data_IF_331110973205
#
_entry.id   IF_331110973205
#
_cell.length_a   1.000
_cell.length_b   1.000
_cell.length_c   1.000
_cell.angle_alpha   90.00
_cell.angle_beta   90.00
_cell.angle_gamma   90.00
#
_symmetry.space_group_name_H-M   'P 1'
#
loop_
_entity.id
_entity.type
_entity.pdbx_description
1 polymer ?
#
# COMPACT_ATOMS: atom_id res chain seq x y z
N UNK A 1 -7.85 -22.77 -17.48
CA UNK A 1 -8.06 -21.56 -18.03
C UNK A 1 -6.78 -21.07 -16.99
N UNK A 2 -5.90 -19.70 -17.74
CA UNK A 2 -4.95 -19.40 -17.34
C UNK A 2 -5.61 -17.94 -15.92
N UNK A 3 -6.03 -18.02 -15.13
CA UNK A 3 -6.58 -17.23 -14.04
C UNK A 3 -5.06 -15.68 -14.14
N UNK A 4 -5.35 -14.78 -15.11
CA UNK A 4 -4.38 -13.70 -15.06
C UNK A 4 -5.00 -12.68 -14.34
N UNK A 5 -4.52 -12.60 -13.23
CA UNK A 5 -4.69 -11.43 -12.31
C UNK A 5 -4.41 -10.00 -12.68
N UNK A 6 -5.00 -8.62 -13.25
CA UNK A 6 -4.48 -7.76 -13.68
C UNK A 6 -3.46 -7.50 -12.69
N UNK A 7 -2.78 -6.32 -13.19
CA UNK A 7 -1.71 -5.31 -12.20
C UNK A 7 -2.60 -4.48 -11.20
N UNK A 8 -3.71 -4.21 -11.90
CA UNK A 8 -4.54 -3.32 -11.31
C UNK A 8 -5.21 -4.21 -9.26
N UNK A 9 -5.61 -5.17 -9.84
CA UNK A 9 -6.21 -6.25 -9.68
C UNK A 9 -5.28 -6.63 -8.17
N UNK A 10 -4.11 -6.75 -8.88
CA UNK A 10 -3.05 -7.41 -7.43
C UNK A 10 -2.65 -5.95 -6.34
N UNK A 11 -2.59 -5.05 -7.27
CA UNK A 11 -2.36 -3.95 -6.22
C UNK A 11 -3.47 -3.63 -5.64
N UNK A 12 -4.38 -3.66 -5.79
CA UNK A 12 -5.85 -3.31 -5.22
C UNK A 12 -5.63 -4.50 -3.75
N UNK A 13 -5.53 -5.63 -4.18
CA UNK A 13 -5.62 -7.11 -3.66
C UNK A 13 -4.58 -7.02 -1.97
N UNK A 14 -3.55 -6.76 -3.05
CA UNK A 14 -1.80 -6.32 -1.77
C UNK A 14 -2.26 -5.33 -0.91
N UNK A 15 -3.01 -3.89 -1.41
CA UNK A 15 -2.99 -3.10 0.01
C UNK A 15 -4.31 -3.43 0.28
N UNK A 16 -5.28 -3.92 0.19
CA UNK A 16 -6.59 -4.20 0.74
C UNK A 16 -6.21 -5.48 2.08
N UNK A 17 -4.94 -6.49 1.86
CA UNK A 17 -3.95 -7.28 2.48
C UNK A 17 -3.04 -6.51 4.03
N UNK A 18 -2.60 -5.14 3.13
CA UNK A 18 -1.97 -4.90 3.85
C UNK A 18 -2.59 -3.87 5.25
N UNK A 19 -3.57 -3.28 4.39
CA UNK A 19 -4.51 -2.60 5.81
C UNK A 19 -5.10 -3.55 6.64
N UNK A 20 -5.56 -4.94 6.31
CA UNK A 20 -5.81 -6.38 7.41
C UNK A 20 -4.85 -6.57 8.32
N UNK A 21 -3.71 -6.01 7.80
CA UNK A 21 -2.22 -6.46 8.96
C UNK A 21 -2.10 -4.96 9.67
N UNK A 22 -2.61 -3.88 9.55
CA UNK A 22 -2.97 -2.66 10.47
C UNK A 22 -1.95 -1.39 10.07
N UNK A 23 -1.41 -1.66 8.65
CA UNK A 23 -0.82 -0.63 8.13
C UNK A 23 -2.06 0.51 7.85
N UNK A 24 -1.34 1.79 8.44
CA UNK A 24 -2.49 2.71 7.96
C UNK A 24 -2.45 3.40 6.33
N UNK A 25 -3.80 3.58 6.26
CA UNK A 25 -3.92 4.10 4.97
C UNK A 25 -3.08 5.34 4.53
N UNK A 26 -2.12 6.02 4.86
CA UNK A 26 -1.68 6.75 4.85
C UNK A 26 0.08 6.65 4.18
N UNK A 27 0.23 5.36 4.63
CA UNK A 27 1.74 4.95 4.50
C UNK A 27 1.43 3.64 3.22
N UNK A 28 0.05 3.75 2.50
CA UNK A 28 -0.10 2.75 1.51
C UNK A 28 -0.51 3.54 0.12
N UNK A 29 -0.84 4.93 0.59
CA UNK A 29 -1.54 5.67 -0.27
C UNK A 29 -0.02 6.42 -0.71
N UNK A 30 1.10 6.87 -1.09
CA UNK A 30 2.42 6.86 -1.72
C UNK A 30 2.65 5.57 -2.68
N UNK A 31 1.93 4.21 -2.77
CA UNK A 31 2.37 3.08 -3.69
C UNK A 31 1.09 2.91 -4.37
N UNK A 32 -0.24 3.69 -4.01
CA UNK A 32 -0.99 3.81 -4.81
C UNK A 32 -1.16 4.67 -6.10
N UNK A 33 -0.37 5.69 -6.02
CA UNK A 33 -0.28 6.47 -7.40
C UNK A 33 -1.57 7.54 -7.81
N UNK A 34 -2.28 7.88 -6.70
CA UNK A 34 -3.32 8.83 -6.66
C UNK A 34 -2.61 10.33 -6.96
N UNK A 35 -2.58 10.87 -8.05
CA UNK A 35 -2.42 12.58 -8.78
C UNK A 35 -2.97 13.49 -7.63
N UNK A 36 -3.95 13.08 -7.17
CA UNK A 36 -3.93 14.20 -6.42
C UNK A 36 -4.04 14.49 -4.97
N UNK A 37 -2.99 15.62 -4.88
CA UNK A 37 -2.07 15.75 -4.02
C UNK A 37 -2.97 16.63 -2.87
N UNK A 38 -4.13 17.13 -3.22
CA UNK A 38 -4.73 17.88 -2.14
C UNK A 38 -5.43 17.23 -0.86
N UNK A 39 -5.55 15.96 -1.21
CA UNK A 39 -5.88 14.81 0.08
C UNK A 39 -4.80 14.51 0.41
N UNK A 40 -3.69 15.41 0.26
CA UNK A 40 -2.41 14.22 0.79
C UNK A 40 -1.46 15.77 1.39
N UNK A 41 -1.72 16.74 1.80
CA UNK A 41 -1.25 17.32 2.92
C UNK A 41 -1.83 17.24 4.53
N UNK A 42 -2.29 16.68 4.80
CA UNK A 42 -2.57 16.28 6.44
C UNK A 42 -1.43 14.90 6.77
N UNK A 43 -1.75 13.83 5.50
CA UNK A 43 -0.42 12.97 5.55
C UNK A 43 1.24 13.07 5.32
N UNK A 44 1.45 14.89 4.25
CA UNK A 44 2.50 14.51 4.11
C UNK A 44 3.75 14.90 4.87
N UNK A 45 3.56 14.40 6.28
CA UNK A 45 4.44 14.54 7.74
C UNK A 45 4.88 12.93 7.67
N UNK A 46 4.25 12.36 7.20
CA UNK A 46 4.68 10.94 6.86
C UNK A 46 6.20 10.17 6.29
N UNK A 47 7.48 10.66 7.27
CA UNK A 47 8.30 10.29 6.40
C UNK A 47 8.36 9.05 5.25
N UNK A 48 8.60 8.89 4.14
CA UNK A 48 8.57 7.89 3.52
C UNK A 48 9.24 7.20 3.52
N UNK A 49 10.53 6.48 4.89
CA UNK A 49 11.28 6.46 5.62
C UNK A 49 10.34 4.99 6.19
N UNK A 50 9.32 5.77 6.96
CA UNK A 50 8.77 4.87 8.08
C UNK A 50 7.67 4.12 7.23
N UNK A 51 7.13 4.75 6.24
CA UNK A 51 5.95 4.02 5.12
C UNK A 51 6.82 2.87 4.86
N UNK A 52 8.50 2.92 3.93
CA UNK A 52 9.08 1.75 4.01
C UNK A 52 9.13 0.47 4.80
N UNK A 53 10.10 1.06 6.00
CA UNK A 53 9.89 0.52 7.35
C UNK A 53 8.68 -0.70 6.98
N UNK A 54 7.56 -0.07 7.63
CA UNK A 54 6.40 -0.78 7.74
C UNK A 54 5.98 -1.43 6.81
N UNK A 55 6.43 -1.32 5.42
CA UNK A 55 6.32 -2.22 4.83
C UNK A 55 6.84 -3.36 4.11
N UNK A 56 8.10 -3.56 5.10
CA UNK A 56 9.24 -4.11 4.57
C UNK A 56 8.81 -5.11 5.90
N UNK A 57 8.63 -4.95 7.41
CA UNK A 57 8.22 -5.65 7.80
C UNK A 57 7.12 -6.58 7.90
N UNK A 58 5.72 -5.87 6.88
CA UNK A 58 4.84 -6.91 6.83
C UNK A 58 4.91 -7.80 5.51
N UNK A 59 5.37 -7.73 4.36
CA UNK A 59 5.69 -8.16 3.11
C UNK A 59 5.71 -9.56 3.76
N UNK A 60 6.98 -9.46 4.33
CA UNK A 60 7.76 -10.93 4.94
C UNK A 60 6.36 -11.89 5.48
N UNK A 61 5.36 -11.23 5.43
CA UNK A 61 3.89 -12.52 5.64
C UNK A 61 3.17 -12.69 4.62
N UNK A 62 3.55 -11.89 3.94
CA UNK A 62 2.33 -11.85 2.47
C UNK A 62 2.18 -13.70 2.17
N UNK A 63 0.94 -14.33 2.02
CA UNK A 63 1.03 -15.44 1.75
C UNK A 63 0.62 -15.83 0.05
N UNK A 64 2.21 -16.31 0.00
CA UNK A 64 2.69 -16.86 -1.22
C UNK A 64 2.07 -17.81 -1.94
#
# INVERSE_FOLDING_TARGET
MKHSISPHKFRHFLFTWMKKQGIDDALIQPYSGHESRQSLEIYSKLSIGEAQESYENIINKFPI
#
